data_IF_897271300463
#
_entry.id   IF_897271300463
#
_cell.length_a   1.000
_cell.length_b   1.000
_cell.length_c   1.000
_cell.angle_alpha   90.00
_cell.angle_beta   90.00
_cell.angle_gamma   90.00
#
_symmetry.space_group_name_H-M   'P 1'
#
loop_
_entity.id
_entity.type
_entity.pdbx_description
1 polymer ?
#
# COMPACT_ATOMS: atom_id res chain seq x y z
N UNK A 1 26.33 14.23 69.92
CA UNK A 1 25.50 14.91 68.96
C UNK A 1 25.55 15.49 67.69
N UNK A 2 26.94 15.12 67.12
CA UNK A 2 27.87 15.45 66.19
C UNK A 2 27.25 14.23 64.86
N UNK A 3 27.20 13.09 65.42
CA UNK A 3 27.26 11.71 64.37
C UNK A 3 25.52 11.12 64.00
N UNK A 4 24.68 12.27 64.70
CA UNK A 4 23.19 12.12 64.07
C UNK A 4 22.98 12.71 62.85
N UNK A 5 23.62 14.58 63.11
CA UNK A 5 23.30 15.11 61.94
C UNK A 5 24.21 14.97 60.92
N UNK A 6 25.22 14.54 61.20
CA UNK A 6 26.04 13.81 60.04
C UNK A 6 25.54 12.83 59.19
N UNK A 7 24.48 11.64 59.89
CA UNK A 7 23.66 10.71 59.27
C UNK A 7 22.54 11.60 58.59
N UNK A 8 21.48 12.33 59.26
CA UNK A 8 20.92 13.42 58.10
C UNK A 8 21.90 13.77 57.05
N UNK A 9 22.66 14.51 57.03
CA UNK A 9 23.29 15.71 55.90
C UNK A 9 23.68 14.56 55.19
N UNK A 10 24.44 13.51 55.63
CA UNK A 10 24.63 12.01 54.46
C UNK A 10 23.72 11.59 53.59
N UNK A 11 22.64 11.46 54.03
CA UNK A 11 20.92 11.10 53.46
C UNK A 11 20.82 11.67 52.85
N UNK A 12 20.42 13.17 53.41
CA UNK A 12 20.12 14.40 52.46
C UNK A 12 20.82 14.46 50.90
N UNK A 13 22.15 14.58 51.25
CA UNK A 13 23.25 14.43 49.73
C UNK A 13 22.65 13.31 49.13
N UNK A 14 22.90 12.11 49.27
CA UNK A 14 22.54 10.99 48.94
C UNK A 14 21.21 11.14 48.10
N UNK A 15 20.08 11.45 49.02
CA UNK A 15 18.85 11.79 47.85
C UNK A 15 19.13 12.83 46.68
N UNK A 16 19.58 13.91 47.08
CA UNK A 16 19.66 14.94 46.29
C UNK A 16 20.41 14.31 44.59
N UNK A 17 21.97 13.62 44.88
CA UNK A 17 22.16 12.58 44.04
C UNK A 17 21.56 11.75 43.19
N UNK A 18 20.68 10.80 43.77
CA UNK A 18 19.80 9.83 43.26
C UNK A 18 18.71 10.46 42.49
N UNK A 19 18.63 12.17 42.98
CA UNK A 19 17.56 12.56 42.15
C UNK A 19 17.68 13.38 40.80
N UNK A 20 19.08 13.97 40.85
CA UNK A 20 20.22 14.67 39.82
C UNK A 20 20.18 12.96 38.71
N UNK A 21 20.33 12.13 38.94
CA UNK A 21 20.69 11.37 38.37
C UNK A 21 19.60 10.72 37.93
N UNK A 22 18.05 10.54 38.48
CA UNK A 22 17.17 10.60 37.46
C UNK A 22 16.98 11.10 36.94
N UNK A 23 17.27 12.42 37.32
CA UNK A 23 16.42 13.78 35.81
C UNK A 23 17.50 13.59 34.76
N UNK A 24 18.56 13.27 34.70
CA UNK A 24 19.37 13.36 33.46
C UNK A 24 19.30 12.14 32.57
N UNK A 25 18.83 11.15 33.77
CA UNK A 25 18.48 10.23 32.88
C UNK A 25 16.85 10.43 32.40
N UNK A 26 16.20 10.89 32.75
CA UNK A 26 14.92 11.41 31.88
C UNK A 26 15.41 11.98 31.12
N UNK A 27 16.11 13.14 30.96
CA UNK A 27 16.86 14.08 29.59
C UNK A 27 16.96 12.98 28.64
N UNK A 28 17.71 11.90 28.93
CA UNK A 28 18.67 11.61 28.05
C UNK A 28 17.21 10.16 27.03
N UNK A 29 16.47 9.98 27.98
CA UNK A 29 15.10 8.98 27.59
C UNK A 29 13.95 10.25 27.00
N UNK A 30 14.38 11.26 26.97
CA UNK A 30 13.55 12.59 25.77
C UNK A 30 14.20 12.81 24.80
N UNK A 31 15.75 12.53 24.44
CA UNK A 31 16.38 12.85 23.65
C UNK A 31 16.57 11.67 22.96
N UNK A 32 16.34 9.95 23.13
CA UNK A 32 16.79 9.17 22.55
C UNK A 32 14.76 9.01 21.97
N UNK A 33 13.92 9.07 22.72
CA UNK A 33 12.62 9.72 22.32
C UNK A 33 12.55 11.08 21.20
N UNK A 34 13.50 11.75 20.49
CA UNK A 34 13.28 12.29 19.53
C UNK A 34 13.29 10.97 17.95
N UNK A 35 12.14 11.77 17.58
CA UNK A 35 11.40 10.49 16.90
C UNK A 35 12.31 10.23 15.66
N UNK A 36 12.58 8.87 14.63
CA UNK A 36 13.20 8.85 13.81
C UNK A 36 12.24 9.18 12.55
N UNK A 37 12.69 10.16 12.05
CA UNK A 37 12.12 10.55 10.52
C UNK A 37 12.46 9.84 9.50
N UNK A 38 12.20 8.98 9.05
CA UNK A 38 12.10 8.54 7.87
C UNK A 38 12.38 9.38 6.44
N UNK A 39 13.38 8.87 5.56
CA UNK A 39 13.94 9.73 4.45
C UNK A 39 12.67 9.66 3.81
N UNK A 40 12.49 11.51 3.43
CA UNK A 40 11.64 11.51 2.14
C UNK A 40 11.23 10.73 1.28
N UNK A 41 9.83 9.69 1.75
CA UNK A 41 8.96 8.40 0.99
C UNK A 41 9.47 8.87 -0.90
N UNK A 42 10.21 7.92 -1.22
CA UNK A 42 10.73 7.99 -2.72
C UNK A 42 9.71 8.37 -3.35
N UNK A 43 9.18 9.42 -4.70
CA UNK A 43 8.07 9.80 -4.94
C UNK A 43 7.95 9.46 -6.47
N UNK A 44 7.62 8.24 -7.41
CA UNK A 44 8.03 8.50 -8.93
C UNK A 44 6.35 8.81 -9.71
N UNK A 45 6.63 9.56 -10.71
CA UNK A 45 5.50 10.29 -12.00
C UNK A 45 5.48 9.25 -12.44
N UNK A 46 4.10 8.76 -12.83
CA UNK A 46 3.38 8.00 -13.60
C UNK A 46 3.17 8.86 -14.84
N UNK A 47 2.90 7.88 -16.27
CA UNK A 47 2.53 8.40 -17.48
C UNK A 47 1.19 9.46 -17.47
N UNK A 48 0.65 9.45 -16.79
CA UNK A 48 -0.91 9.97 -16.46
C UNK A 48 -0.58 10.88 -15.63
N UNK A 49 0.07 10.77 -14.70
CA UNK A 49 0.19 12.29 -13.57
C UNK A 49 0.14 11.74 -12.44
N UNK A 50 0.07 10.31 -12.17
CA UNK A 50 0.36 9.89 -10.53
C UNK A 50 1.45 9.79 -9.64
N UNK A 51 1.55 10.19 -9.05
CA UNK A 51 2.61 9.92 -8.13
C UNK A 51 2.07 9.07 -7.06
N UNK A 52 3.19 7.85 -7.51
CA UNK A 52 3.49 6.61 -6.73
C UNK A 52 4.69 6.55 -5.94
N UNK A 53 4.42 5.96 -4.78
CA UNK A 53 5.39 5.78 -3.38
C UNK A 53 6.80 4.57 -3.80
N UNK A 54 6.53 3.45 -4.91
CA UNK A 54 7.67 3.14 -5.34
C UNK A 54 7.65 1.96 -6.78
N UNK A 55 8.61 1.97 -6.85
CA UNK A 55 9.01 1.38 -8.60
C UNK A 55 7.64 -0.07 -9.25
N UNK A 56 7.84 -0.51 -8.15
CA UNK A 56 6.50 -1.68 -8.33
C UNK A 56 5.48 -0.88 -8.85
N UNK A 57 4.37 -0.03 -7.91
CA UNK A 57 3.43 0.93 -8.41
C UNK A 57 3.48 1.70 -9.57
N UNK A 58 4.97 1.95 -10.52
CA UNK A 58 4.72 3.31 -11.24
C UNK A 58 5.07 1.86 -12.41
N UNK A 59 5.23 0.72 -12.37
CA UNK A 59 5.24 -0.38 -13.32
C UNK A 59 3.69 -0.77 -13.31
N UNK A 60 3.06 -0.89 -12.64
CA UNK A 60 1.39 -1.76 -12.36
C UNK A 60 0.12 -0.23 -12.97
N UNK A 61 1.01 0.92 -12.31
CA UNK A 61 0.19 2.04 -12.63
C UNK A 61 -0.24 2.42 -14.33
N UNK A 62 1.59 2.75 -15.02
CA UNK A 62 1.78 2.50 -15.84
C UNK A 62 1.16 1.73 -17.30
N UNK A 63 1.22 0.40 -16.46
CA UNK A 63 0.13 -0.62 -17.35
C UNK A 63 -0.79 -0.21 -17.66
N UNK A 64 -1.79 -0.52 -16.75
CA UNK A 64 -3.31 0.02 -16.56
C UNK A 64 -3.32 1.40 -17.24
N UNK A 65 -2.31 2.20 -17.25
CA UNK A 65 -2.29 3.33 -18.50
C UNK A 65 -2.02 2.92 -20.36
N UNK A 66 -1.79 1.75 -19.81
CA UNK A 66 -1.30 1.48 -21.01
C UNK A 66 -2.48 0.87 -22.04
N UNK A 67 -3.15 -0.13 -20.81
CA UNK A 67 -3.97 -0.34 -21.26
C UNK A 67 -5.45 0.65 -21.52
N UNK A 68 -5.10 1.27 -21.56
CA UNK A 68 -6.19 2.45 -21.58
C UNK A 68 -7.54 2.49 -20.75
N UNK A 69 -7.26 1.96 -19.39
CA UNK A 69 -7.86 1.59 -18.37
C UNK A 69 -7.89 3.00 -17.91
N UNK A 70 -9.18 3.11 -17.21
CA UNK A 70 -9.32 4.82 -16.33
C UNK A 70 -8.84 4.22 -14.73
N UNK A 71 -8.27 4.91 -14.06
CA UNK A 71 -7.95 4.59 -12.67
C UNK A 71 -7.72 5.43 -11.74
N UNK A 72 -8.35 5.23 -10.55
CA UNK A 72 -7.97 6.33 -9.23
C UNK A 72 -6.68 5.72 -8.24
N UNK A 73 -5.66 6.78 -8.33
CA UNK A 73 -4.83 6.07 -7.89
C UNK A 73 -4.87 6.38 -5.92
N UNK A 74 -4.76 5.75 -5.16
CA UNK A 74 -4.42 6.04 -3.59
C UNK A 74 -5.85 6.89 -3.00
N UNK A 75 -6.71 6.33 -3.01
CA UNK A 75 -7.97 6.76 -2.34
C UNK A 75 -8.50 6.10 -0.99
N UNK A 76 -9.34 6.50 -0.13
CA UNK A 76 -10.48 6.06 1.06
C UNK A 76 -11.54 5.38 0.95
N UNK A 77 -11.73 4.00 1.48
CA UNK A 77 -13.67 4.32 1.22
C UNK A 77 -13.98 3.47 2.38
N UNK A 78 -15.83 3.58 2.69
CA UNK A 78 -15.63 3.38 4.33
C UNK A 78 -17.06 2.06 3.98
N UNK A 79 -16.04 0.89 4.64
CA UNK A 79 -16.63 -0.58 4.39
C UNK A 79 -16.99 -1.01 5.74
N UNK A 80 -18.24 -1.54 6.32
CA UNK A 80 -18.93 -1.52 7.15
C UNK A 80 -18.05 -0.95 8.53
N UNK A 81 -18.24 0.70 8.46
CA UNK A 81 -17.76 1.24 9.73
C UNK A 81 -16.27 1.73 9.93
N UNK A 82 -15.56 0.51 9.01
CA UNK A 82 -14.01 1.03 8.81
C UNK A 82 -13.49 2.07 7.53
N UNK A 83 -12.60 2.47 7.77
CA UNK A 83 -12.23 3.47 6.78
C UNK A 83 -10.86 2.48 5.69
N UNK A 84 -10.79 2.18 4.70
CA UNK A 84 -9.62 1.18 4.03
C UNK A 84 -9.06 2.39 2.95
N UNK A 85 -8.05 2.09 3.15
CA UNK A 85 -7.34 2.83 1.85
C UNK A 85 -6.53 1.86 0.86
N UNK A 86 -7.51 2.31 -0.61
CA UNK A 86 -6.74 0.77 -1.56
C UNK A 86 -5.61 1.60 -2.12
N UNK A 87 -4.82 0.97 -3.18
CA UNK A 87 -3.97 1.29 -3.98
C UNK A 87 -4.64 2.12 -5.35
N UNK A 88 -5.09 1.57 -6.21
CA UNK A 88 -5.63 1.40 -7.53
C UNK A 88 -7.83 0.80 -6.65
N UNK A 89 -8.23 2.03 -7.66
CA UNK A 89 -10.33 1.77 -8.12
C UNK A 89 -10.04 1.80 -9.83
N UNK A 90 -10.36 0.76 -10.35
CA UNK A 90 -11.18 0.59 -11.75
C UNK A 90 -12.78 1.15 -12.18
N UNK A 91 -13.12 2.48 -12.18
CA UNK A 91 -14.24 2.77 -11.72
C UNK A 91 -15.26 2.30 -12.70
N UNK A 92 -15.13 2.15 -13.86
CA UNK A 92 -15.47 1.24 -15.14
C UNK A 92 -16.43 -0.10 -15.24
N UNK A 93 -15.36 -0.94 -13.99
CA UNK A 93 -15.37 -2.57 -13.67
C UNK A 93 -15.72 -2.43 -12.28
N UNK A 94 -15.76 -1.47 -11.63
CA UNK A 94 -15.86 -1.24 -10.08
C UNK A 94 -15.20 -2.53 -8.88
N UNK A 95 -13.91 -2.42 -9.28
CA UNK A 95 -12.94 -2.76 -9.16
C UNK A 95 -11.93 -2.47 -8.66
N UNK A 96 -11.23 -3.04 -7.54
CA UNK A 96 -10.22 -2.43 -6.35
C UNK A 96 -8.83 -3.71 -6.91
N UNK A 97 -7.51 -2.42 -6.95
CA UNK A 97 -6.98 -3.28 -6.91
C UNK A 97 -5.95 -3.24 -5.96
N UNK A 98 -5.08 -4.28 -5.33
CA UNK A 98 -4.38 -3.93 -3.89
C UNK A 98 -2.83 -4.76 -4.64
N UNK A 99 -1.81 -3.93 -4.38
CA UNK A 99 -0.32 -4.21 -4.49
C UNK A 99 -0.14 -5.11 -3.35
N UNK A 100 0.62 -6.20 -3.34
CA UNK A 100 0.73 -7.02 -2.10
C UNK A 100 2.86 -6.89 -1.55
N UNK A 101 3.30 -5.98 -1.99
CA UNK A 101 4.92 -5.71 -2.25
C UNK A 101 5.59 -6.14 -0.98
N UNK A 102 4.69 -5.81 0.25
CA UNK A 102 5.87 -6.23 1.61
C UNK A 102 5.77 -7.16 1.59
N UNK A 103 6.96 -7.60 3.04
CA UNK A 103 6.77 -8.93 3.40
C UNK A 103 7.04 -8.61 5.17
N UNK A 104 6.21 -9.61 6.26
CA UNK A 104 6.75 -9.71 7.48
C UNK A 104 5.07 -9.80 8.07
N UNK A 105 5.33 -10.72 9.46
CA UNK A 105 3.90 -10.99 10.72
C UNK A 105 3.02 -9.53 10.80
N UNK A 106 3.70 -8.80 10.79
CA UNK A 106 2.59 -7.39 11.39
C UNK A 106 1.98 -6.85 10.01
N UNK A 107 2.67 -7.46 8.59
CA UNK A 107 2.16 -7.28 7.46
C UNK A 107 0.84 -8.15 7.04
N UNK A 108 1.13 -9.47 7.00
CA UNK A 108 0.52 -10.62 7.15
C UNK A 108 -0.77 -10.49 7.70
N UNK A 109 -1.28 -9.86 8.44
CA UNK A 109 -2.25 -9.64 9.68
C UNK A 109 -2.67 -8.37 8.81
N UNK A 110 -2.43 -7.28 8.57
CA UNK A 110 -2.73 -6.09 7.85
C UNK A 110 -3.84 -6.67 6.50
N UNK A 111 -2.71 -7.51 5.76
CA UNK A 111 -3.25 -7.88 4.61
C UNK A 111 -4.91 -8.96 4.74
N UNK A 112 -4.21 -9.31 5.60
CA UNK A 112 -5.99 -10.63 6.02
C UNK A 112 -6.99 -9.64 6.50
N UNK A 113 -6.28 -8.97 7.58
CA UNK A 113 -7.78 -7.37 7.59
C UNK A 113 -8.17 -7.13 6.92
N UNK A 114 -7.95 -6.51 5.75
CA UNK A 114 -7.69 -6.03 4.36
C UNK A 114 -9.18 -6.22 3.76
N UNK A 115 -8.10 -8.11 3.14
CA UNK A 115 -9.17 -8.81 2.53
C UNK A 115 -10.44 -9.01 3.00
N UNK A 116 -10.66 -9.21 4.82
CA UNK A 116 -12.04 -9.59 5.20
C UNK A 116 -13.09 -8.40 4.88
N UNK A 117 -12.19 -7.24 5.04
CA UNK A 117 -12.82 -5.63 4.83
C UNK A 117 -13.77 -6.10 3.43
N UNK A 118 -12.52 -6.20 2.63
CA UNK A 118 -13.42 -6.20 1.13
C UNK A 118 -14.56 -7.10 1.13
N UNK A 119 -14.24 -8.76 1.12
CA UNK A 119 -15.00 -9.48 1.46
C UNK A 119 -16.59 -9.13 2.08
N UNK A 120 -16.39 -8.53 3.05
CA UNK A 120 -17.71 -7.85 3.81
C UNK A 120 -18.64 -7.09 3.47
N UNK A 121 -17.99 -6.01 2.51
CA UNK A 121 -18.05 -5.04 1.19
C UNK A 121 -18.72 -5.63 -0.01
N UNK A 122 -18.75 -6.54 -0.21
CA UNK A 122 -18.99 -7.01 -1.29
C UNK A 122 -17.86 -6.78 -2.51
N UNK A 123 -16.84 -5.92 -2.22
CA UNK A 123 -16.23 -5.78 -3.11
C UNK A 123 -15.28 -6.12 -4.11
N UNK A 124 -15.40 -5.89 -5.55
CA UNK A 124 -14.80 -7.00 -6.50
C UNK A 124 -12.83 -6.41 -5.77
N UNK A 125 -11.73 -7.28 -6.11
CA UNK A 125 -10.31 -6.70 -5.56
C UNK A 125 -9.73 -8.08 -6.67
N UNK A 126 -8.79 -7.24 -7.28
CA UNK A 126 -7.96 -8.26 -8.01
C UNK A 126 -6.52 -7.63 -6.72
N UNK A 127 -5.88 -8.86 -6.43
CA UNK A 127 -4.54 -8.95 -5.47
C UNK A 127 -3.76 -9.09 -6.48
N UNK A 128 -2.47 -8.34 -6.44
CA UNK A 128 -1.11 -8.22 -6.98
C UNK A 128 -0.29 -9.12 -6.02
N UNK A 129 0.55 -10.41 -6.28
CA UNK A 129 1.43 -10.75 -5.25
C UNK A 129 2.89 -10.09 -5.96
N UNK A 130 3.94 -9.48 -5.01
CA UNK A 130 5.41 -9.42 -5.34
C UNK A 130 5.60 -10.33 -6.55
N UNK A 131 6.09 -11.82 -6.26
CA UNK A 131 6.09 -12.37 -7.46
C UNK A 131 5.37 -12.70 -8.99
N UNK A 132 4.36 -11.49 -9.25
CA UNK A 132 3.33 -11.34 -10.43
C UNK A 132 4.53 -9.97 -11.05
N UNK A 133 5.39 -9.28 -10.41
CA UNK A 133 6.43 -8.90 -11.13
C UNK A 133 7.14 -9.04 -12.09
N UNK A 134 7.67 -10.28 -11.74
CA UNK A 134 8.53 -10.86 -13.12
C UNK A 134 8.02 -10.64 -14.10
N UNK A 135 6.82 -10.72 -14.25
CA UNK A 135 5.92 -10.65 -15.56
C UNK A 135 4.61 -9.67 -15.79
N UNK A 136 4.57 -8.86 -15.05
CA UNK A 136 3.63 -7.67 -14.15
C UNK A 136 2.29 -7.60 -15.75
N UNK A 137 2.68 -8.19 -16.90
CA UNK A 137 2.14 -7.80 -18.17
C UNK A 137 1.29 -8.56 -18.27
N UNK A 138 1.94 -10.30 -18.74
CA UNK A 138 0.54 -11.40 -18.37
C UNK A 138 -0.30 -11.65 -17.26
N UNK A 139 0.58 -11.29 -15.86
CA UNK A 139 -0.31 -11.60 -14.88
C UNK A 139 -1.42 -10.51 -14.33
N UNK A 140 -0.88 -9.34 -15.10
CA UNK A 140 -2.31 -8.49 -14.36
C UNK A 140 -3.66 -8.20 -15.51
N UNK A 141 -2.84 -8.73 -16.77
CA UNK A 141 -4.10 -8.50 -17.96
C UNK A 141 -4.60 -10.04 -17.82
N UNK A 142 -4.27 -11.21 -17.50
CA UNK A 142 -5.05 -12.74 -17.07
C UNK A 142 -6.11 -11.95 -16.18
N UNK A 143 -5.43 -11.61 -14.94
CA UNK A 143 -6.81 -11.05 -13.82
C UNK A 143 -7.61 -10.31 -14.34
N UNK A 144 -7.23 -8.95 -14.97
CA UNK A 144 -8.33 -8.22 -15.46
C UNK A 144 -8.95 -8.93 -16.46
N UNK A 145 -9.13 -9.67 -17.46
CA UNK A 145 -9.58 -10.48 -18.49
C UNK A 145 -10.57 -11.47 -17.88
N UNK A 146 -10.36 -11.93 -16.79
CA UNK A 146 -11.53 -12.21 -15.58
C UNK A 146 -12.51 -11.37 -15.21
N UNK A 147 -12.01 -10.33 -15.11
CA UNK A 147 -12.96 -8.83 -15.00
C UNK A 147 -14.12 -8.47 -15.92
N UNK A 148 -12.99 -8.25 -16.87
CA UNK A 148 -13.10 -7.96 -18.53
C UNK A 148 -14.31 -8.52 -19.30
N UNK A 149 -13.85 -9.68 -19.12
CA UNK A 149 -14.46 -11.03 -19.88
C UNK A 149 -16.04 -11.02 -20.00
N UNK A 150 -16.68 -10.48 -18.66
CA UNK A 150 -17.98 -10.22 -18.40
C UNK A 150 -18.50 -9.21 -19.36
N UNK A 151 -17.82 -8.35 -19.50
CA UNK A 151 -18.53 -7.27 -20.68
C UNK A 151 -17.87 -7.06 -22.28
N UNK A 152 -16.76 -7.84 -22.29
CA UNK A 152 -16.15 -8.01 -23.80
C UNK A 152 -15.87 -9.23 -24.59
N UNK A 153 -16.54 -9.36 -24.98
CA UNK A 153 -16.51 -10.42 -25.93
C UNK A 153 -16.76 -9.39 -27.65
N UNK A 154 -16.96 -8.44 -27.64
CA UNK A 154 -16.98 -7.46 -28.93
C UNK A 154 -16.04 -6.79 -29.61
N UNK A 155 -14.96 -6.56 -28.65
CA UNK A 155 -13.51 -5.75 -29.93
C UNK A 155 -12.14 -6.37 -29.85
N UNK A 156 -12.19 -7.65 -30.21
CA UNK A 156 -11.30 -7.64 -31.08
C UNK A 156 -11.08 -8.29 -32.22
N UNK A 157 -12.10 -7.54 -33.31
CA UNK A 157 -11.82 -7.85 -34.37
C UNK A 157 -10.99 -7.94 -35.23
N UNK A 158 -10.26 -9.38 -35.34
CA UNK A 158 -8.91 -9.70 -36.51
C UNK A 158 -9.09 -8.85 -37.40
N UNK A 159 -8.18 -8.06 -38.09
CA UNK A 159 -8.65 -7.93 -39.42
C UNK A 159 -7.36 -8.36 -40.41
N UNK A 160 -8.13 -8.88 -41.84
CA UNK A 160 -6.92 -9.48 -42.47
C UNK A 160 -6.29 -8.30 -43.30
N UNK A 161 -5.16 -8.53 -43.44
CA UNK A 161 -3.77 -6.92 -44.35
C UNK A 161 -4.11 -7.39 -45.38
N UNK A 162 -4.44 -8.12 -46.10
CA UNK A 162 -4.44 -8.70 -47.19
C UNK A 162 -5.81 -8.12 -48.33
N UNK A 163 -6.72 -8.47 -47.30
CA UNK A 163 -8.19 -7.80 -48.01
C UNK A 163 -9.16 -6.70 -47.60
N UNK A 164 -8.74 -6.49 -46.25
CA UNK A 164 -9.27 -4.96 -45.84
C UNK A 164 -10.49 -5.91 -44.93
N UNK A 165 -11.18 -7.04 -44.29
CA UNK A 165 -11.72 -7.09 -43.88
C UNK A 165 -11.84 -7.94 -42.92
N UNK A 166 -12.83 -7.66 -42.04
CA UNK A 166 -13.09 -8.31 -40.27
C UNK A 166 -13.07 -10.11 -40.59
N UNK A 167 -12.06 -10.59 -39.97
CA UNK A 167 -11.83 -12.39 -40.11
C UNK A 167 -13.15 -12.94 -39.50
N UNK A 168 -14.18 -12.41 -38.57
CA UNK A 168 -15.11 -12.50 -38.48
C UNK A 168 -16.43 -12.86 -39.28
N UNK A 169 -16.69 -12.15 -40.76
CA UNK A 169 -17.88 -12.51 -41.44
C UNK A 169 -17.70 -13.71 -42.47
N UNK A 170 -16.72 -14.49 -42.29
CA UNK A 170 -16.31 -15.38 -43.23
C UNK A 170 -17.26 -17.03 -43.18
N UNK A 171 -18.15 -16.72 -41.57
CA UNK A 171 -18.53 -17.69 -40.85
C UNK A 171 -20.17 -17.87 -40.66
N UNK A 172 -20.64 -16.48 -40.94
CA UNK A 172 -22.08 -16.61 -41.30
C UNK A 172 -22.33 -16.42 -42.30
#
# INVERSE_FOLDING_TARGET
>A
MSGLASFFLGGILFVSIVSVVYYIIQLYWKKIREKYIPQRATSFRCLDGHITRSKAEVIIDNHLTRLNITHDYENTIKVAGHTIKYDWYLPDYDTYIEYWGYFGKDYFERKREKLKLYQKGGLNLISIEDWMLKDIYTHLEEKLTKIISGEKQTLITKFCPNCGETLDDRFT
#
